data_IF_658713530584
#
_entry.id   IF_658713530584
#
_cell.length_a   1.000
_cell.length_b   1.000
_cell.length_c   1.000
_cell.angle_alpha   90.00
_cell.angle_beta   90.00
_cell.angle_gamma   90.00
#
_symmetry.space_group_name_H-M   'P 1'
#
loop_
_entity.id
_entity.type
_entity.pdbx_description
1 polymer ?
#
# COMPACT_ATOMS: atom_id res chain seq x y z
N UNK A 1 49.47 20.95 35.95
CA UNK A 1 50.42 21.16 34.50
C UNK A 1 48.92 20.97 33.77
N UNK A 2 48.14 21.56 33.08
CA UNK A 2 48.79 22.68 32.19
C UNK A 2 48.79 22.40 30.76
N UNK A 3 47.34 22.62 30.22
CA UNK A 3 47.43 23.64 29.40
C UNK A 3 45.97 23.44 28.60
N UNK A 4 44.41 24.39 28.86
CA UNK A 4 44.17 25.37 28.27
C UNK A 4 44.42 25.35 26.32
N UNK A 5 43.09 24.98 25.66
CA UNK A 5 42.96 25.50 24.56
C UNK A 5 41.89 25.93 24.08
N UNK A 6 41.59 27.09 24.06
CA UNK A 6 40.57 28.04 23.47
C UNK A 6 40.35 27.89 22.34
N UNK A 7 39.65 28.09 21.13
CA UNK A 7 39.35 28.39 20.48
C UNK A 7 37.74 27.96 19.58
N UNK A 8 37.35 28.95 18.84
CA UNK A 8 36.68 30.49 18.35
C UNK A 8 36.00 30.14 17.59
N UNK A 9 35.16 31.61 17.47
CA UNK A 9 33.79 31.74 16.59
C UNK A 9 34.04 32.09 15.35
N UNK A 10 32.55 31.75 14.57
CA UNK A 10 32.20 32.52 13.49
C UNK A 10 32.10 32.03 12.51
N UNK A 11 31.06 32.40 11.53
CA UNK A 11 29.78 33.12 11.58
C UNK A 11 28.52 31.90 11.33
N UNK A 12 27.18 32.50 11.32
CA UNK A 12 26.36 32.28 11.06
C UNK A 12 25.38 33.03 9.08
N UNK A 13 25.20 32.10 8.33
CA UNK A 13 25.15 32.52 7.04
C UNK A 13 23.53 32.60 7.06
N UNK A 14 22.93 33.04 7.15
CA UNK A 14 21.44 34.18 6.87
C UNK A 14 21.38 33.84 5.45
N UNK A 15 20.69 33.18 4.57
CA UNK A 15 20.24 33.01 3.42
C UNK A 15 18.43 33.37 4.04
N UNK A 16 18.13 34.41 3.61
CA UNK A 16 16.48 35.00 2.82
C UNK A 16 16.48 35.08 2.07
N UNK A 17 15.47 33.69 1.61
CA UNK A 17 14.91 33.66 0.54
C UNK A 17 13.36 34.07 0.38
N UNK A 18 13.42 35.41 -0.08
CA UNK A 18 12.16 35.90 -0.32
C UNK A 18 11.26 35.52 -1.83
N UNK A 19 10.29 34.95 -1.85
CA UNK A 19 9.71 34.57 -3.30
C UNK A 19 8.95 35.19 -2.62
N UNK A 20 7.59 35.30 -4.29
CA UNK A 20 6.74 36.45 -3.90
C UNK A 20 5.14 35.76 -4.24
N UNK A 21 4.61 36.31 -3.64
CA UNK A 21 3.27 35.76 -3.52
C UNK A 21 2.83 36.38 -4.78
N UNK A 22 2.04 35.75 -5.82
CA UNK A 22 1.31 36.27 -6.82
C UNK A 22 -0.55 35.45 -6.75
N UNK A 23 -1.01 36.31 -5.66
CA UNK A 23 -2.71 35.60 -6.09
C UNK A 23 -2.90 36.51 -7.44
N UNK A 24 -3.83 35.83 -8.29
CA UNK A 24 -4.74 36.06 -9.44
C UNK A 24 -5.89 35.17 -9.06
N UNK A 25 -7.01 36.15 -8.62
CA UNK A 25 -7.98 36.07 -8.36
C UNK A 25 -9.14 36.02 -10.06
N UNK A 26 -9.85 35.23 -10.44
CA UNK A 26 -10.37 35.66 -11.75
C UNK A 26 -11.42 34.55 -11.38
N UNK A 27 -12.80 35.23 -11.12
CA UNK A 27 -14.21 35.02 -10.83
C UNK A 27 -14.46 34.67 -12.51
N UNK A 28 -14.58 33.46 -12.74
CA UNK A 28 -16.03 33.51 -13.94
C UNK A 28 -17.38 32.67 -13.12
N UNK A 29 -17.98 34.06 -12.58
CA UNK A 29 -19.33 33.71 -12.41
C UNK A 29 -20.09 33.61 -14.24
N UNK A 30 -21.17 32.07 -14.31
CA UNK A 30 -22.15 32.57 -15.34
C UNK A 30 -23.26 31.43 -14.92
N UNK A 31 -24.28 32.30 -14.19
CA UNK A 31 -25.68 31.39 -13.95
C UNK A 31 -26.61 31.27 -15.28
N UNK A 32 -26.94 30.31 -15.17
CA UNK A 32 -28.80 30.44 -15.48
C UNK A 32 -29.02 28.89 -16.30
N UNK A 33 -30.04 28.35 -15.16
CA UNK A 33 -31.38 27.84 -15.94
C UNK A 33 -31.45 26.21 -15.40
N UNK A 34 -32.08 25.82 -14.21
CA UNK A 34 -32.91 25.00 -14.14
C UNK A 34 -34.57 25.50 -13.95
N UNK A 35 -35.45 24.71 -14.83
CA UNK A 35 -36.21 23.04 -14.06
C UNK A 35 -36.82 22.38 -15.05
N UNK A 36 -36.56 21.33 -14.93
CA UNK A 36 -37.83 20.11 -14.52
C UNK A 36 -37.25 18.84 -14.44
N UNK A 37 -37.46 18.41 -12.91
CA UNK A 37 -38.70 17.65 -12.36
C UNK A 37 -39.16 15.93 -12.61
N UNK A 38 -39.68 15.41 -11.38
CA UNK A 38 -39.29 14.02 -11.37
C UNK A 38 -40.26 13.04 -12.01
N UNK A 39 -40.33 11.63 -11.95
CA UNK A 39 -40.83 10.62 -11.49
C UNK A 39 -40.12 9.94 -11.25
N UNK A 40 -40.65 9.50 -9.85
CA UNK A 40 -40.75 7.70 -9.27
C UNK A 40 -42.08 7.01 -9.67
N UNK A 41 -41.82 5.66 -9.43
CA UNK A 41 -42.84 4.44 -9.46
C UNK A 41 -42.99 4.32 -10.93
N UNK A 42 -43.39 3.09 -10.89
CA UNK A 42 -44.11 1.73 -10.49
C UNK A 42 -43.38 0.20 -10.70
N UNK A 43 -44.12 -0.55 -9.85
CA UNK A 43 -44.04 -1.92 -9.76
C UNK A 43 -44.89 -2.68 -10.94
N UNK A 44 -44.12 -3.54 -11.57
CA UNK A 44 -45.37 -4.92 -11.78
C UNK A 44 -45.13 -6.24 -12.05
N UNK A 45 -45.00 -7.21 -11.11
CA UNK A 45 -44.83 -8.65 -11.29
C UNK A 45 -46.00 -8.78 -12.23
N UNK A 46 -45.86 -9.96 -12.66
CA UNK A 46 -46.86 -11.05 -12.92
C UNK A 46 -45.75 -11.99 -13.62
N UNK A 47 -46.60 -13.54 -13.37
CA UNK A 47 -46.19 -14.97 -13.57
C UNK A 47 -45.99 -15.54 -14.90
N UNK A 48 -45.26 -16.57 -15.22
CA UNK A 48 -45.53 -17.94 -15.77
C UNK A 48 -46.50 -18.07 -17.45
N UNK A 49 -46.22 -18.82 -17.82
CA UNK A 49 -47.33 -20.28 -18.78
C UNK A 49 -46.06 -20.55 -19.93
N UNK A 50 -46.28 -21.82 -19.94
CA UNK A 50 -45.16 -22.61 -20.58
C UNK A 50 -45.59 -23.15 -21.80
N UNK A 51 -44.34 -23.47 -22.36
CA UNK A 51 -44.44 -24.77 -23.74
C UNK A 51 -45.24 -24.54 -24.72
N UNK A 52 -44.40 -24.79 -26.18
CA UNK A 52 -45.29 -25.03 -27.23
C UNK A 52 -44.28 -25.35 -28.19
N UNK A 53 -44.02 -26.72 -28.36
CA UNK A 53 -43.57 -27.41 -29.27
C UNK A 53 -43.67 -26.91 -30.54
N UNK A 54 -43.34 -26.38 -31.96
CA UNK A 54 -43.29 -26.58 -33.18
C UNK A 54 -42.22 -26.49 -34.40
N UNK A 55 -41.95 -27.50 -35.12
CA UNK A 55 -40.81 -27.70 -35.78
C UNK A 55 -40.49 -27.26 -36.94
N UNK A 56 -39.36 -27.47 -37.71
CA UNK A 56 -38.98 -26.04 -38.60
C UNK A 56 -38.78 -26.49 -39.89
N UNK A 57 -38.77 -25.64 -40.19
CA UNK A 57 -39.00 -25.79 -42.15
C UNK A 57 -37.03 -25.81 -42.25
N UNK A 58 -36.74 -26.54 -42.90
CA UNK A 58 -34.84 -26.61 -43.75
C UNK A 58 -35.01 -25.26 -44.87
N UNK A 59 -34.34 -24.89 -44.24
CA UNK A 59 -33.94 -23.69 -45.73
C UNK A 59 -32.17 -23.82 -45.93
N UNK A 60 -31.46 -24.40 -46.89
CA UNK A 60 -30.63 -24.35 -47.69
C UNK A 60 -29.18 -23.39 -46.89
N UNK A 61 -27.94 -24.44 -47.52
CA UNK A 61 -26.71 -24.22 -46.63
C UNK A 61 -26.48 -22.81 -47.76
N UNK A 62 -25.97 -21.69 -46.64
CA UNK A 62 -25.10 -20.92 -47.60
C UNK A 62 -23.82 -20.82 -46.83
N UNK A 63 -22.65 -20.82 -47.63
CA UNK A 63 -21.43 -21.11 -46.67
C UNK A 63 -20.81 -20.28 -46.06
N UNK A 64 -20.53 -20.29 -44.57
CA UNK A 64 -19.58 -19.47 -43.87
C UNK A 64 -18.11 -19.22 -44.76
N UNK A 65 -17.97 -18.18 -45.13
CA UNK A 65 -16.92 -17.84 -45.62
C UNK A 65 -15.88 -17.79 -44.36
N UNK A 66 -14.52 -18.45 -44.29
CA UNK A 66 -13.58 -18.68 -43.09
C UNK A 66 -13.12 -17.53 -43.02
N UNK A 67 -13.60 -16.62 -41.82
CA UNK A 67 -12.57 -15.40 -41.34
C UNK A 67 -11.20 -16.08 -41.21
N UNK A 68 -10.02 -15.75 -41.34
CA UNK A 68 -8.96 -16.62 -40.58
C UNK A 68 -8.97 -16.14 -39.56
N UNK A 69 -9.04 -17.27 -38.39
CA UNK A 69 -8.80 -16.54 -36.85
C UNK A 69 -7.83 -15.63 -37.06
N UNK A 70 -8.31 -14.28 -36.77
CA UNK A 70 -7.17 -13.49 -35.89
C UNK A 70 -6.61 -13.90 -34.95
N UNK A 71 -5.29 -14.41 -35.25
CA UNK A 71 -4.50 -14.78 -34.46
C UNK A 71 -4.00 -13.96 -32.91
N UNK A 72 -4.91 -14.37 -31.85
CA UNK A 72 -4.67 -13.83 -30.86
C UNK A 72 -3.39 -13.51 -30.32
N UNK A 73 -2.77 -12.62 -30.07
CA UNK A 73 -1.44 -12.07 -29.73
C UNK A 73 -1.47 -13.44 -28.28
N UNK A 74 -0.35 -14.01 -28.23
CA UNK A 74 -0.24 -14.82 -26.97
C UNK A 74 -0.27 -13.99 -25.55
N UNK A 75 -1.09 -14.22 -24.46
CA UNK A 75 -0.92 -13.47 -23.78
C UNK A 75 0.61 -13.58 -23.01
N UNK A 76 1.43 -12.29 -22.52
CA UNK A 76 2.51 -12.40 -21.77
C UNK A 76 2.55 -13.35 -20.92
N UNK A 77 3.87 -14.23 -21.38
CA UNK A 77 3.50 -15.52 -20.22
C UNK A 77 5.00 -14.61 -19.45
N UNK A 78 4.43 -14.64 -17.86
CA UNK A 78 4.78 -14.46 -16.57
C UNK A 78 5.38 -15.67 -16.11
N UNK A 79 6.79 -15.90 -16.05
CA UNK A 79 7.66 -16.85 -15.70
C UNK A 79 8.01 -16.28 -14.21
N UNK A 80 7.10 -17.22 -13.51
CA UNK A 80 8.15 -17.02 -11.41
C UNK A 80 8.30 -17.98 -11.31
N UNK A 81 9.26 -17.83 -11.06
CA UNK A 81 10.19 -19.29 -10.14
C UNK A 81 9.53 -19.81 -9.26
N UNK A 82 9.89 -21.17 -8.69
CA UNK A 82 9.28 -21.62 -7.78
C UNK A 82 9.59 -21.16 -6.40
N UNK A 83 8.76 -21.68 -5.26
CA UNK A 83 9.08 -21.23 -4.10
C UNK A 83 9.12 -22.63 -3.32
N UNK A 84 10.40 -23.38 -2.99
CA UNK A 84 10.23 -24.39 -2.09
C UNK A 84 9.62 -24.40 -0.61
N UNK A 85 8.85 -25.51 -0.33
CA UNK A 85 7.88 -25.59 0.68
C UNK A 85 6.53 -24.11 0.83
N UNK A 86 6.97 -23.49 0.17
CA UNK A 86 5.63 -22.33 0.00
C UNK A 86 5.21 -21.89 -2.07
N UNK A 87 4.46 -22.66 -2.26
CA UNK A 87 4.28 -22.76 -3.64
C UNK A 87 2.87 -21.47 -3.87
N UNK A 88 2.23 -21.71 -2.64
CA UNK A 88 1.40 -19.94 -2.78
C UNK A 88 1.95 -18.76 -2.74
N UNK A 89 3.14 -18.50 -2.54
CA UNK A 89 3.62 -17.48 -2.96
C UNK A 89 3.80 -17.00 -4.47
N UNK A 90 4.71 -18.11 -4.73
CA UNK A 90 4.48 -17.82 -6.35
C UNK A 90 3.50 -17.59 -7.68
N UNK A 91 2.08 -18.34 -6.61
CA UNK A 91 0.65 -18.08 -7.31
C UNK A 91 0.28 -16.19 -7.21
N UNK A 92 0.72 -16.14 -5.93
CA UNK A 92 0.23 -14.77 -5.83
C UNK A 92 0.66 -13.65 -6.31
N UNK A 93 2.46 -13.90 -6.22
CA UNK A 93 3.02 -12.76 -7.26
C UNK A 93 2.67 -12.99 -8.41
N UNK A 94 2.91 -14.08 -9.02
CA UNK A 94 2.33 -14.07 -10.92
C UNK A 94 1.08 -13.68 -11.09
N UNK A 95 -0.18 -13.15 -10.42
CA UNK A 95 -1.34 -12.54 -10.74
C UNK A 95 -0.80 -11.03 -10.43
N UNK A 96 0.14 -10.72 -9.29
CA UNK A 96 0.67 -9.01 -10.04
C UNK A 96 1.20 -8.63 -10.89
N UNK A 97 2.23 -10.20 -11.43
CA UNK A 97 2.97 -9.66 -12.17
C UNK A 97 2.74 -10.05 -13.65
N UNK A 98 1.70 -10.34 -14.00
CA UNK A 98 0.88 -10.17 -14.83
C UNK A 98 0.21 -9.17 -15.17
N UNK A 99 -0.60 -8.08 -14.11
CA UNK A 99 -1.05 -7.10 -14.32
C UNK A 99 -0.13 -5.83 -14.36
N UNK A 100 1.22 -6.39 -14.03
CA UNK A 100 2.11 -5.18 -14.11
C UNK A 100 2.49 -4.94 -15.87
N UNK A 101 2.37 -6.32 -16.27
CA UNK A 101 2.28 -6.12 -17.45
C UNK A 101 1.46 -5.69 -18.40
N UNK A 102 0.08 -6.15 -18.58
CA UNK A 102 -1.11 -5.97 -18.56
C UNK A 102 -1.62 -4.80 -18.14
N UNK A 103 -1.68 -4.45 -16.97
CA UNK A 103 -2.44 -3.18 -16.26
C UNK A 103 -1.87 -2.58 -15.47
N UNK A 104 -0.46 -1.58 -15.70
CA UNK A 104 0.04 -1.30 -14.59
C UNK A 104 -0.35 -0.14 -13.59
N UNK A 105 -1.25 0.55 -14.80
CA UNK A 105 -1.82 1.65 -14.23
C UNK A 105 -3.40 1.44 -12.89
N UNK A 106 -3.55 0.27 -12.71
CA UNK A 106 -4.29 -0.34 -11.92
C UNK A 106 -3.56 -0.84 -10.97
N UNK A 107 -2.52 -1.14 -10.98
CA UNK A 107 -1.81 -1.51 -9.53
C UNK A 107 -1.66 -0.60 -8.56
N UNK A 108 -1.75 0.61 -8.70
CA UNK A 108 -2.17 1.79 -7.38
C UNK A 108 -3.01 2.02 -6.74
N UNK A 109 -4.15 0.97 -7.48
CA UNK A 109 -5.24 0.68 -6.91
C UNK A 109 -5.36 -0.46 -5.61
N UNK A 110 -4.80 -1.55 -6.55
CA UNK A 110 -5.21 -3.18 -6.01
C UNK A 110 -4.09 -3.17 -5.19
N UNK A 111 -2.93 -2.76 -5.07
CA UNK A 111 -1.58 -2.63 -4.14
C UNK A 111 -1.76 -1.21 -3.60
N UNK A 112 -2.65 -1.12 -2.44
CA UNK A 112 -3.16 -0.04 -1.84
C UNK A 112 -2.15 -0.46 0.20
N UNK A 113 -1.74 -1.64 -0.12
CA UNK A 113 -0.92 -2.07 1.27
C UNK A 113 0.27 -1.09 1.00
N UNK A 114 1.05 -0.55 0.21
CA UNK A 114 2.14 0.19 -0.31
C UNK A 114 2.06 1.55 -0.29
N UNK A 115 2.93 2.46 -0.09
CA UNK A 115 2.76 3.93 -0.52
C UNK A 115 2.84 3.77 -1.78
N UNK A 116 1.30 4.73 -2.10
CA UNK A 116 1.11 5.26 -3.65
C UNK A 116 2.67 5.47 -4.31
N UNK A 117 3.16 6.73 -3.89
CA UNK A 117 4.34 7.48 -4.47
C UNK A 117 5.56 6.72 -4.35
N UNK A 118 5.94 5.48 -3.52
CA UNK A 118 6.47 4.45 -3.78
C UNK A 118 6.45 3.62 -4.76
N UNK A 119 5.34 3.39 -5.40
CA UNK A 119 4.55 1.82 -6.15
C UNK A 119 5.39 2.54 -8.02
N UNK A 120 4.90 3.89 -8.17
CA UNK A 120 5.99 3.99 -9.40
C UNK A 120 7.25 4.27 -9.46
N UNK A 121 8.23 4.25 -8.93
CA UNK A 121 9.47 4.41 -8.87
C UNK A 121 10.00 2.62 -8.67
N UNK A 122 9.50 1.92 -7.87
CA UNK A 122 9.84 0.46 -7.58
C UNK A 122 9.53 -0.23 -9.02
N UNK A 123 8.31 0.03 -9.61
CA UNK A 123 8.29 -0.82 -10.72
C UNK A 123 8.49 -0.35 -12.34
N UNK A 124 9.06 0.75 -12.14
CA UNK A 124 9.71 1.11 -13.30
C UNK A 124 10.23 0.30 -14.14
N UNK A 125 11.54 -0.62 -13.59
CA UNK A 125 11.90 -1.45 -14.41
C UNK A 125 11.43 -2.79 -14.52
N UNK A 126 9.91 -3.08 -15.21
CA UNK A 126 9.52 -4.12 -15.16
C UNK A 126 9.92 -5.47 -15.92
N UNK A 127 11.06 -4.83 -16.24
CA UNK A 127 12.22 -5.80 -17.32
C UNK A 127 13.41 -6.71 -16.24
N UNK A 128 13.76 -5.76 -15.61
CA UNK A 128 14.21 -6.35 -14.20
C UNK A 128 13.74 -6.89 -13.20
N UNK A 129 12.46 -6.58 -12.60
CA UNK A 129 11.45 -7.04 -11.65
C UNK A 129 11.34 -8.78 -12.51
N UNK A 130 11.05 -8.69 -13.92
CA UNK A 130 10.25 -10.09 -14.43
C UNK A 130 11.47 -10.91 -14.56
N UNK A 131 12.68 -10.46 -14.65
CA UNK A 131 14.03 -11.80 -14.80
C UNK A 131 14.37 -11.83 -13.06
N UNK A 132 14.05 -11.26 -11.98
CA UNK A 132 14.05 -11.34 -10.54
C UNK A 132 13.69 -12.30 -10.20
N UNK A 133 11.99 -12.41 -10.70
CA UNK A 133 10.77 -12.94 -10.64
C UNK A 133 10.96 -14.86 -11.29
N UNK A 134 11.71 -14.53 -12.06
CA UNK A 134 11.99 -15.84 -12.96
C UNK A 134 13.26 -16.85 -12.79
N UNK A 135 14.05 -16.29 -11.39
CA UNK A 135 14.36 -17.20 -10.48
C UNK A 135 14.01 -17.35 -9.74
N UNK A 136 14.46 -19.04 -8.75
CA UNK A 136 14.07 -19.73 -7.59
C UNK A 136 13.74 -18.56 -6.90
N UNK A 137 12.77 -18.90 -6.01
CA UNK A 137 12.39 -17.89 -4.78
C UNK A 137 12.95 -18.60 -3.25
N UNK A 138 12.95 -17.91 -2.61
CA UNK A 138 13.62 -18.02 -1.14
C UNK A 138 12.43 -17.56 -0.31
N UNK A 139 11.68 -18.73 0.67
CA UNK A 139 11.11 -18.40 1.78
C UNK A 139 12.02 -17.96 2.92
N UNK A 140 12.02 -16.42 2.81
CA UNK A 140 12.56 -16.01 4.42
C UNK A 140 12.11 -16.03 5.76
N UNK A 141 12.50 -15.66 6.78
CA UNK A 141 12.13 -15.32 7.92
C UNK A 141 10.58 -14.50 8.45
N UNK A 142 10.61 -13.38 7.50
CA UNK A 142 9.29 -12.26 7.09
C UNK A 142 8.94 -11.73 5.85
N UNK A 143 9.73 -12.93 4.73
CA UNK A 143 9.04 -12.63 3.63
C UNK A 143 9.78 -13.69 2.56
N UNK A 144 9.19 -13.77 1.28
CA UNK A 144 9.47 -14.43 -0.02
C UNK A 144 10.01 -13.64 -0.61
N UNK A 145 11.18 -14.04 -1.52
CA UNK A 145 12.02 -13.13 -2.42
C UNK A 145 12.79 -13.74 -3.64
N UNK A 146 12.37 -13.23 -4.65
CA UNK A 146 12.91 -13.58 -5.84
C UNK A 146 14.23 -12.32 -6.01
N UNK A 147 15.59 -12.83 -6.45
CA UNK A 147 16.38 -12.23 -6.99
C UNK A 147 17.30 -12.56 -7.96
N UNK A 148 17.27 -11.38 -8.90
CA UNK A 148 17.92 -11.79 -10.08
C UNK A 148 18.34 -10.41 -10.79
N UNK A 149 19.03 -10.39 -11.86
CA UNK A 149 20.14 -9.50 -12.52
C UNK A 149 19.71 -7.88 -11.76
N UNK A 150 20.63 -8.05 -10.68
CA UNK A 150 20.63 -7.43 -10.01
C UNK A 150 19.47 -6.57 -8.62
N UNK A 151 17.91 -7.01 -9.51
CA UNK A 151 16.90 -6.79 -8.55
C UNK A 151 17.01 -7.96 -7.26
N UNK A 152 15.99 -7.42 -6.20
CA UNK A 152 15.23 -8.12 -5.32
C UNK A 152 13.12 -7.46 -5.38
N UNK A 153 12.62 -8.85 -5.67
CA UNK A 153 11.26 -8.63 -5.06
C UNK A 153 10.99 -9.41 -4.30
N UNK A 154 10.18 -8.82 -3.35
CA UNK A 154 10.44 -9.52 -1.67
C UNK A 154 8.93 -8.97 -1.72
N UNK A 155 7.81 -9.99 -1.14
CA UNK A 155 6.06 -10.09 -0.54
C UNK A 155 6.25 -10.65 0.84
N UNK A 156 5.40 -9.64 1.25
CA UNK A 156 5.21 -10.22 2.45
C UNK A 156 4.12 -11.08 2.85
N UNK A 157 3.76 -11.64 4.16
CA UNK A 157 2.90 -12.90 4.66
C UNK A 157 1.58 -12.88 4.28
N UNK A 158 1.22 -11.85 4.63
CA UNK A 158 -0.45 -10.86 4.84
C UNK A 158 -0.88 -10.98 2.88
N UNK A 159 0.09 -10.55 2.57
CA UNK A 159 0.24 -10.47 1.07
C UNK A 159 0.15 -11.52 0.53
N UNK A 160 0.57 -12.73 0.97
CA UNK A 160 0.61 -13.96 0.58
C UNK A 160 -0.50 -14.99 0.60
N UNK A 161 -0.88 -14.73 1.48
CA UNK A 161 -2.16 -14.99 2.59
C UNK A 161 -3.58 -14.41 1.48
N UNK A 162 -3.09 -13.47 1.29
CA UNK A 162 -4.68 -12.36 -0.05
C UNK A 162 -4.89 -13.43 -0.93
N UNK A 163 -3.87 -13.91 -1.38
CA UNK A 163 -3.78 -14.72 -2.62
C UNK A 163 -3.58 -14.06 -3.99
N UNK A 164 -3.12 -12.14 -3.56
CA UNK A 164 -2.42 -11.62 -4.25
C UNK A 164 -1.40 -10.43 -4.11
N UNK A 165 -0.19 -10.78 -4.37
CA UNK A 165 0.86 -10.67 -3.17
C UNK A 165 1.58 -9.13 -4.02
N UNK A 166 1.27 -7.66 -3.16
CA UNK A 166 2.11 -6.31 -3.88
C UNK A 166 3.59 -6.38 -3.36
N UNK A 167 4.47 -6.31 -4.09
CA UNK A 167 5.86 -6.68 -3.53
C UNK A 167 6.75 -5.47 -2.93
N UNK A 168 7.68 -5.27 -2.50
CA UNK A 168 8.57 -4.61 -2.76
C UNK A 168 9.50 -4.99 -3.57
N UNK A 169 9.86 -3.79 -4.63
CA UNK A 169 10.72 -3.95 -4.98
C UNK A 169 12.43 -2.66 -4.72
N UNK A 170 13.07 -3.61 -4.98
CA UNK A 170 14.64 -2.93 -4.86
C UNK A 170 15.45 -3.11 -4.88
N UNK A 171 16.98 -2.37 -5.04
CA UNK A 171 18.31 -3.42 -5.36
C UNK A 171 18.84 -4.33 -4.63
N UNK A 172 19.30 -5.21 -5.41
CA UNK A 172 19.69 -6.73 -4.68
C UNK A 172 21.14 -6.32 -3.57
N UNK A 173 20.87 -6.89 -2.66
CA UNK A 173 21.91 -6.24 -1.52
C UNK A 173 21.51 -5.18 -0.80
N UNK A 174 20.29 -4.33 -0.58
CA UNK A 174 20.08 -3.21 0.07
C UNK A 174 19.67 -4.03 1.19
N UNK A 175 20.13 -3.20 2.28
CA UNK A 175 20.02 -3.75 3.77
C UNK A 175 18.50 -3.14 4.21
N UNK A 176 18.35 -1.90 3.81
CA UNK A 176 17.15 -1.39 4.24
C UNK A 176 16.07 -1.11 3.57
N UNK A 177 14.58 -2.33 3.26
CA UNK A 177 14.16 -2.76 2.31
C UNK A 177 13.16 -1.58 2.49
N UNK A 178 12.62 -1.37 4.00
CA UNK A 178 11.11 -0.06 4.67
C UNK A 178 11.83 1.27 4.26
N UNK A 179 11.04 1.88 3.99
CA UNK A 179 12.02 3.23 4.52
C UNK A 179 10.73 4.37 5.40
N UNK A 180 10.89 5.48 5.24
CA UNK A 180 9.73 6.53 5.99
C UNK A 180 8.79 6.38 5.57
N UNK A 181 8.14 6.43 4.13
CA UNK A 181 6.95 6.17 3.73
C UNK A 181 6.30 4.81 3.80
N UNK A 182 6.93 4.45 4.18
CA UNK A 182 6.56 2.92 4.36
C UNK A 182 5.79 3.11 6.20
N UNK A 183 6.73 3.53 6.87
CA UNK A 183 6.12 3.66 7.85
C UNK A 183 5.19 4.82 8.34
N UNK A 184 5.07 6.13 7.59
CA UNK A 184 3.82 7.39 7.28
C UNK A 184 2.91 6.55 7.08
N UNK A 185 3.33 5.36 5.90
CA UNK A 185 1.59 4.63 5.44
C UNK A 185 1.46 3.59 6.55
N UNK A 186 1.93 3.20 7.09
CA UNK A 186 1.31 2.20 8.13
C UNK A 186 0.74 2.92 9.25
N UNK A 187 1.28 4.19 9.92
CA UNK A 187 0.37 4.77 10.52
C UNK A 187 -1.12 5.49 9.78
N UNK A 188 -0.87 5.69 8.47
CA UNK A 188 -1.92 6.59 8.10
C UNK A 188 -2.95 5.22 7.53
N UNK A 189 -2.80 4.15 7.13
CA UNK A 189 -3.58 2.71 7.56
C UNK A 189 -4.58 2.55 8.84
N UNK A 190 -3.27 2.58 9.79
CA UNK A 190 -3.98 2.24 11.05
C UNK A 190 -4.82 3.50 11.57
N UNK A 191 -4.37 5.07 11.42
CA UNK A 191 -5.80 5.74 11.48
C UNK A 191 -6.81 6.58 10.67
N UNK A 192 -6.32 5.56 9.56
CA UNK A 192 -7.94 5.61 8.79
C UNK A 192 -9.00 4.32 9.20
N UNK A 193 -8.64 3.21 9.62
CA UNK A 193 -9.47 2.27 10.69
C UNK A 193 -9.96 3.05 11.75
N UNK A 194 -9.04 3.57 12.78
CA UNK A 194 -9.90 4.23 13.28
C UNK A 194 -10.95 5.17 13.21
N UNK A 195 -10.24 5.86 12.21
CA UNK A 195 -11.68 6.96 12.15
C UNK A 195 -12.86 6.68 10.72
N UNK A 196 -12.87 4.89 10.79
CA UNK A 196 -14.45 4.62 10.41
C UNK A 196 -13.87 4.59 8.93
N UNK A 197 -13.07 4.79 7.77
CA UNK A 197 -12.41 5.30 6.93
C UNK A 197 -11.28 4.25 5.99
N UNK A 198 -11.09 3.08 6.16
CA UNK A 198 -9.97 2.35 5.89
C UNK A 198 -9.55 2.68 4.15
N UNK A 199 -8.42 2.47 3.51
CA UNK A 199 -7.44 2.65 2.75
C UNK A 199 -8.52 1.53 1.66
N UNK A 200 -8.49 -0.04 2.46
CA UNK A 200 -9.10 -0.79 1.44
C UNK A 200 -11.04 -1.70 2.84
N UNK A 201 -11.63 -2.13 2.20
CA UNK A 201 -12.25 -2.69 3.16
C UNK A 201 -11.55 -4.37 3.48
N UNK A 202 -10.70 -4.76 2.99
CA UNK A 202 -9.60 -5.70 3.16
C UNK A 202 -8.57 -5.27 4.48
N UNK A 203 -8.46 -3.94 4.77
CA UNK A 203 -7.80 -3.36 5.64
C UNK A 203 -7.94 -3.77 6.85
N UNK A 204 -8.00 -4.66 7.60
CA UNK A 204 -8.19 -5.30 8.86
C UNK A 204 -7.04 -5.73 9.84
N UNK A 205 -7.10 -5.40 10.82
CA UNK A 205 -6.13 -6.45 11.66
C UNK A 205 -5.68 -7.44 11.62
N UNK A 206 -6.85 -8.08 10.77
CA UNK A 206 -6.61 -10.14 10.89
C UNK A 206 -6.42 -9.90 9.86
N UNK A 207 -6.84 -9.43 8.73
CA UNK A 207 -5.75 -9.90 7.44
C UNK A 207 -4.44 -9.16 6.90
N UNK A 208 -4.30 -7.93 7.30
CA UNK A 208 -3.08 -7.17 7.53
C UNK A 208 -2.65 -6.88 8.76
N UNK A 209 -2.12 -7.11 9.43
CA UNK A 209 -1.81 -6.93 10.64
C UNK A 209 -0.87 -5.68 10.71
N UNK A 210 -1.10 -4.76 11.80
CA UNK A 210 -0.04 -2.93 11.83
C UNK A 210 -0.02 -3.16 12.97
N UNK A 211 -0.63 -3.74 14.26
CA UNK A 211 0.04 -3.96 15.90
C UNK A 211 1.11 -4.82 15.92
N UNK A 212 2.32 -4.39 16.54
CA UNK A 212 3.55 -5.06 16.55
C UNK A 212 2.60 -6.53 17.53
N UNK A 213 3.20 -7.37 16.98
CA UNK A 213 2.69 -8.80 17.50
C UNK A 213 3.48 -9.41 18.74
N UNK A 214 4.64 -8.81 19.45
CA UNK A 214 5.39 -8.74 20.61
C UNK A 214 6.59 -9.92 20.62
N UNK A 215 6.68 -10.21 19.77
CA UNK A 215 7.95 -11.84 19.16
C UNK A 215 9.16 -11.14 19.94
N UNK A 216 9.75 -9.77 20.14
CA UNK A 216 11.00 -9.43 20.70
C UNK A 216 10.54 -8.76 21.58
N UNK A 217 11.97 -8.52 22.83
CA UNK A 217 11.18 -7.12 23.79
C UNK A 217 11.20 -5.65 23.25
N UNK A 218 10.16 -5.28 23.25
CA UNK A 218 9.78 -3.85 22.51
C UNK A 218 10.90 -2.93 23.55
N UNK A 219 12.22 -2.59 22.65
CA UNK A 219 13.07 -1.91 23.46
C UNK A 219 13.53 -0.65 22.67
N UNK A 220 12.56 0.71 22.37
CA UNK A 220 12.88 1.33 21.42
C UNK A 220 13.89 2.43 22.42
N UNK A 221 13.78 2.33 23.98
CA UNK A 221 14.91 3.38 24.22
C UNK A 221 16.52 2.40 24.63
N UNK A 222 16.26 1.44 24.35
CA UNK A 222 17.71 0.32 24.75
C UNK A 222 17.91 0.68 26.21
N UNK A 223 17.15 0.82 26.91
CA UNK A 223 17.71 0.34 28.35
C UNK A 223 17.70 -0.89 28.84
N UNK A 224 17.54 -2.28 27.94
CA UNK A 224 17.26 -3.38 28.12
C UNK A 224 16.03 -4.05 29.10
N UNK A 225 15.44 -3.30 29.32
CA UNK A 225 14.05 -3.69 30.56
C UNK A 225 13.01 -3.86 29.16
N UNK A 226 13.38 -4.49 28.21
CA UNK A 226 11.98 -4.25 27.05
C UNK A 226 10.80 -5.13 27.36
N UNK A 227 9.99 -5.21 26.98
CA UNK A 227 8.60 -5.84 27.69
C UNK A 227 7.35 -5.69 25.65
N UNK A 228 6.16 -5.99 26.79
CA UNK A 228 5.43 -6.00 25.01
C UNK A 228 5.09 -5.06 24.39
N UNK A 229 4.73 -4.55 23.20
CA UNK A 229 4.37 -3.11 22.90
C UNK A 229 3.56 -2.98 23.79
N UNK A 230 3.57 -1.64 24.19
CA UNK A 230 2.04 -0.49 24.79
C UNK A 230 0.75 -0.80 23.66
N UNK A 231 0.47 -0.64 22.67
CA UNK A 231 -0.01 -0.55 21.83
C UNK A 231 -1.23 -2.48 21.76
N UNK A 232 0.14 -3.18 21.78
CA UNK A 232 -0.44 -4.31 21.54
C UNK A 232 -1.05 -5.40 22.92
N UNK A 233 -1.50 -4.23 24.09
CA UNK A 233 -1.89 -4.51 25.12
C UNK A 233 -2.65 -3.47 25.77
N UNK A 234 -3.17 -1.99 25.18
CA UNK A 234 -4.03 -1.62 24.55
C UNK A 234 -4.45 -0.61 22.90
N UNK A 235 -5.17 -1.43 21.94
CA UNK A 235 -4.79 -1.44 20.84
C UNK A 235 -5.91 -0.18 20.84
N UNK A 236 -6.84 0.24 21.84
CA UNK A 236 -8.32 1.22 21.38
C UNK A 236 -7.51 2.36 21.92
N UNK A 237 -6.25 2.65 21.76
CA UNK A 237 -5.76 4.24 22.31
C UNK A 237 -6.06 5.31 21.80
N UNK A 238 -6.36 4.90 19.99
CA UNK A 238 -6.76 6.11 19.51
C UNK A 238 -7.60 5.77 18.67
N UNK A 239 -9.23 4.82 19.11
CA UNK A 239 -10.21 4.54 18.65
C UNK A 239 -11.31 5.53 18.62
N UNK A 240 -10.84 6.63 19.26
CA UNK A 240 -11.86 8.23 19.02
C UNK A 240 -11.64 8.64 17.93
N UNK A 241 -10.07 8.58 17.02
CA UNK A 241 -9.86 9.29 15.95
C UNK A 241 -11.27 9.39 15.22
N UNK A 242 -11.05 10.92 14.85
CA UNK A 242 -12.24 10.87 13.57
C UNK A 242 -11.59 11.48 12.24
N UNK A 243 -10.41 12.33 12.37
CA UNK A 243 -9.36 12.93 11.27
C UNK A 243 -7.96 12.90 11.47
N UNK A 244 -7.03 12.95 10.63
CA UNK A 244 -5.58 12.81 10.44
C UNK A 244 -5.21 13.52 9.68
N UNK A 245 -3.69 14.95 9.81
CA UNK A 245 -2.95 15.45 8.63
C UNK A 245 -2.25 14.50 8.01
N UNK A 246 -2.46 13.38 6.97
CA UNK A 246 -1.07 12.60 6.40
C UNK A 246 0.31 13.54 5.77
N UNK A 247 -0.39 14.93 5.16
CA UNK A 247 0.26 15.45 4.49
C UNK A 247 1.83 16.36 5.85
N UNK A 248 1.49 16.07 7.03
CA UNK A 248 2.21 16.41 8.11
C UNK A 248 2.67 15.71 8.95
N UNK A 249 2.78 14.37 8.17
CA UNK A 249 3.68 13.32 8.85
C UNK A 249 4.82 13.65 8.81
N UNK A 250 5.72 13.17 9.83
CA UNK A 250 7.29 13.15 9.71
C UNK A 250 8.23 11.55 10.65
N UNK A 251 9.04 11.07 9.79
CA UNK A 251 9.62 10.37 10.63
C UNK A 251 10.92 10.48 11.18
N UNK A 252 11.45 10.07 11.96
CA UNK A 252 12.52 9.82 12.90
C UNK A 252 13.25 8.86 13.33
N UNK A 253 14.61 8.37 13.09
CA UNK A 253 15.02 7.14 13.14
C UNK A 253 14.57 7.08 15.01
N UNK A 254 14.79 6.24 15.68
CA UNK A 254 15.14 6.09 16.98
C UNK A 254 16.47 5.38 17.50
N UNK A 255 16.34 3.95 16.78
CA UNK A 255 17.50 3.23 17.42
C UNK A 255 17.18 1.51 17.15
N UNK A 256 18.17 1.21 15.93
CA UNK A 256 18.03 0.01 15.25
C UNK A 256 16.81 0.12 13.92
N UNK A 257 15.98 -0.97 14.39
CA UNK A 257 14.70 -1.12 13.34
C UNK A 257 13.49 -0.10 13.75
N UNK A 258 13.60 0.54 14.86
CA UNK A 258 12.65 1.66 15.19
C UNK A 258 13.01 2.85 14.77
N UNK A 259 11.17 3.10 14.63
CA UNK A 259 11.47 4.77 13.93
C UNK A 259 9.86 5.34 14.86
N UNK A 260 10.20 6.52 15.22
CA UNK A 260 9.12 7.09 15.26
C UNK A 260 8.31 7.92 14.37
N UNK A 261 6.93 8.07 13.59
CA UNK A 261 6.01 8.76 13.35
C UNK A 261 5.26 9.77 14.14
N UNK A 262 5.29 11.24 13.75
CA UNK A 262 4.94 12.12 14.41
C UNK A 262 3.51 12.39 13.39
N UNK A 263 2.58 12.57 13.41
CA UNK A 263 0.98 12.93 13.05
C UNK A 263 -0.05 13.95 13.68
N UNK A 264 -0.67 14.84 13.56
CA UNK A 264 -1.74 15.65 13.80
C UNK A 264 -2.72 15.07 14.03
N UNK A 265 -3.79 14.62 15.24
CA UNK A 265 -4.95 13.35 15.14
C UNK A 265 -6.03 14.46 15.92
N UNK A 266 -7.00 14.22 15.21
CA UNK A 266 -8.03 14.92 15.68
C UNK A 266 -9.02 14.23 15.88
N UNK A 267 -9.69 14.27 17.96
CA UNK A 267 -10.91 13.05 18.24
C UNK A 267 -11.98 13.49 17.71
N UNK A 268 -13.07 12.57 18.64
CA UNK A 268 -14.44 12.80 18.26
C UNK A 268 -14.62 14.30 19.12
N UNK A 269 -14.61 14.91 20.35
CA UNK A 269 -14.25 16.05 20.59
C UNK A 269 -13.43 17.29 19.49
N UNK A 270 -13.49 16.95 18.73
CA UNK A 270 -12.82 17.74 17.71
C UNK A 270 -11.55 18.75 18.22
N UNK A 271 -10.86 18.29 19.25
CA UNK A 271 -9.65 18.42 19.80
C UNK A 271 -8.38 17.87 18.68
N UNK A 272 -7.35 18.43 18.51
CA UNK A 272 -6.23 18.18 17.02
C UNK A 272 -5.26 18.38 18.45
N UNK A 273 -4.02 16.96 18.52
CA UNK A 273 -3.05 17.21 19.29
C UNK A 273 -2.22 15.99 18.17
N UNK A 274 -0.82 16.66 18.04
CA UNK A 274 -0.05 15.83 17.79
C UNK A 274 0.54 14.59 18.26
N UNK A 275 0.51 13.60 17.73
CA UNK A 275 0.63 12.00 18.05
C UNK A 275 1.52 11.79 18.00
N UNK A 276 3.05 11.07 18.84
CA UNK A 276 3.91 10.18 18.17
C UNK A 276 3.87 8.65 18.32
N UNK A 277 3.78 8.01 17.06
CA UNK A 277 3.58 6.57 16.92
C UNK A 277 5.00 6.07 16.66
N UNK A 278 5.66 5.00 17.31
CA UNK A 278 6.33 4.33 17.27
C UNK A 278 6.30 2.68 16.70
N UNK A 279 7.19 2.38 15.68
CA UNK A 279 7.17 1.03 14.82
C UNK A 279 8.51 0.76 14.74
N UNK A 280 8.23 -0.53 14.59
CA UNK A 280 9.66 -1.42 14.55
C UNK A 280 9.00 -2.20 13.08
N UNK A 281 10.27 -3.33 12.63
CA UNK A 281 10.24 -3.82 11.70
C UNK A 281 9.10 -5.50 12.06
N UNK A 282 8.48 -5.96 11.86
CA UNK A 282 8.16 -7.00 11.67
C UNK A 282 7.86 -8.33 10.55
N UNK A 283 7.16 -8.95 10.49
CA UNK A 283 6.63 -9.78 9.40
C UNK A 283 5.88 -9.56 8.47
N UNK A 284 4.99 -8.03 8.42
CA UNK A 284 4.57 -7.48 7.30
C UNK A 284 4.84 -6.40 7.62
N UNK A 285 5.76 -6.02 7.34
CA UNK A 285 6.94 -4.43 7.20
C UNK A 285 6.82 -3.91 8.68
N UNK A 286 6.72 -2.52 8.48
CA UNK A 286 6.56 -1.47 9.65
C UNK A 286 5.03 -1.99 10.42
N UNK A 287 4.95 -2.50 11.89
CA UNK A 287 3.90 -2.21 12.66
C UNK A 287 4.00 -1.58 13.88
N UNK A 288 3.40 -1.33 14.08
CA UNK A 288 3.39 0.37 15.13
C UNK A 288 3.15 -0.91 16.67
N UNK A 289 3.98 -0.18 17.67
CA UNK A 289 4.00 -0.64 19.07
C UNK A 289 3.53 0.07 20.30
N UNK A 290 3.68 1.96 19.85
CA UNK A 290 3.23 3.06 20.66
C UNK A 290 2.77 4.11 20.49
N UNK A 291 2.10 4.45 21.47
CA UNK A 291 1.65 5.75 20.78
C UNK A 291 1.71 6.61 22.10
N UNK A 292 2.02 7.86 22.08
CA UNK A 292 2.24 8.96 23.16
C UNK A 292 1.47 10.32 22.17
#
# INVERSE_FOLDING_TARGET
MGRTGRGAFAPAHTFALVVGILASAAACDSQSGIPVDAAEADVAAAEVAAAGVAAAPTSTADSPGTVPPTSARPAPQVVVGEVPGNPEAADAVRAWALDLVTDPEGLTSTCWTLPPAQMAEQYEDTGAVLRALAQPGVDGQFSVSWTGGGTTVSVKRSEIASGYACPHVHPAGTADVYTPADAEHAVARFLSREAGRPVSPADTETAYPLICPGFSPWDPSGAGDGGQPPLKQDPDVLADTTAFAADDMTTTPVRGDYVNVTVPVTDVSGVTKTKQVTLSIGQDGYCLGEVT
#
